data_IF_351780970920
#
_entry.id   IF_351780970920
#
_cell.length_a   1.000
_cell.length_b   1.000
_cell.length_c   1.000
_cell.angle_alpha   90.00
_cell.angle_beta   90.00
_cell.angle_gamma   90.00
#
_symmetry.space_group_name_H-M   'P 1'
#
loop_
_entity.id
_entity.type
_entity.pdbx_description
1 polymer ?
#
# COMPACT_ATOMS: atom_id res chain seq x y z
N UNK A 1 -0.70 -10.98 -12.28
CA UNK A 1 -1.14 -10.37 -12.59
C UNK A 1 -2.34 -10.20 -11.77
N UNK A 2 -2.97 -10.93 -11.46
CA UNK A 2 -4.33 -11.10 -10.91
C UNK A 2 -5.28 -10.21 -9.96
N UNK A 3 -4.68 -10.57 -8.64
CA UNK A 3 -5.10 -10.11 -7.44
C UNK A 3 -3.86 -9.11 -6.89
N UNK A 4 -2.74 -9.13 -7.50
CA UNK A 4 -1.40 -8.29 -7.40
C UNK A 4 -1.82 -6.80 -7.98
N UNK A 5 -2.95 -6.59 -8.76
CA UNK A 5 -3.27 -4.73 -9.34
C UNK A 5 -4.63 -4.30 -7.69
N UNK A 6 -4.61 -5.26 -6.61
CA UNK A 6 -5.44 -4.56 -5.77
C UNK A 6 -5.39 -3.06 -5.10
N UNK A 7 -3.81 -3.16 -4.73
CA UNK A 7 -3.40 -1.70 -4.28
C UNK A 7 -4.13 -0.70 -5.17
N UNK A 8 -3.74 -0.63 -6.43
CA UNK A 8 -3.54 -0.11 -7.36
C UNK A 8 -5.09 0.49 -7.67
N UNK A 9 -6.28 -0.20 -7.79
CA UNK A 9 -7.38 -0.20 -8.15
C UNK A 9 -7.62 0.06 -6.83
N UNK A 10 -7.92 0.38 -5.64
CA UNK A 10 -7.72 0.72 -4.50
C UNK A 10 -7.39 2.74 -4.25
N UNK A 11 -6.27 2.69 -4.43
CA UNK A 11 -5.54 3.55 -4.62
C UNK A 11 -6.31 4.38 -5.82
N UNK A 12 -6.63 3.97 -6.99
CA UNK A 12 -7.22 4.53 -7.68
C UNK A 12 -9.02 5.23 -7.19
N UNK A 13 -9.42 4.09 -6.36
CA UNK A 13 -10.79 4.69 -6.38
C UNK A 13 -10.51 5.96 -5.00
N UNK A 14 -9.58 6.16 -3.85
CA UNK A 14 -9.69 6.85 -2.84
C UNK A 14 -8.79 7.96 -3.73
N UNK A 15 -8.41 8.18 -4.47
CA UNK A 15 -7.61 9.02 -5.08
C UNK A 15 -8.00 10.86 -4.94
N UNK A 16 -9.34 10.46 -5.36
CA UNK A 16 -10.16 11.99 -5.21
C UNK A 16 -9.69 12.28 -3.62
N UNK A 17 -10.26 11.79 -2.72
CA UNK A 17 -10.18 11.94 -1.27
C UNK A 17 -9.11 12.15 -0.77
N UNK A 18 -8.00 11.74 -0.90
CA UNK A 18 -6.70 11.57 -0.45
C UNK A 18 -6.42 12.78 -1.02
N UNK A 19 -6.85 13.39 -2.42
CA UNK A 19 -6.12 14.77 -2.30
C UNK A 19 -6.52 15.87 -2.50
N UNK A 20 -7.86 15.71 -1.88
CA UNK A 20 -8.60 16.56 -0.82
C UNK A 20 -8.08 16.88 0.48
N UNK A 21 -7.48 15.83 0.80
CA UNK A 21 -6.85 15.80 2.15
C UNK A 21 -5.48 15.98 2.22
N UNK A 22 -4.82 16.34 1.24
CA UNK A 22 -3.50 17.15 0.87
C UNK A 22 -2.59 15.94 0.80
N UNK A 23 -3.01 15.03 0.69
CA UNK A 23 -2.76 13.49 0.05
C UNK A 23 -2.08 13.06 -0.78
N UNK A 24 -0.91 13.12 -1.52
CA UNK A 24 -0.25 12.90 -2.47
C UNK A 24 -0.22 11.27 -3.21
N UNK A 25 -1.28 10.99 -4.29
CA UNK A 25 -0.79 9.55 -4.43
C UNK A 25 -0.10 9.35 -5.75
N UNK A 26 0.88 8.40 -5.77
CA UNK A 26 1.47 8.54 -6.57
C UNK A 26 1.21 6.27 -7.06
N UNK A 27 0.90 6.46 -8.52
CA UNK A 27 0.69 5.14 -9.00
C UNK A 27 1.79 4.72 -9.66
N UNK A 28 3.07 3.36 -9.10
CA UNK A 28 4.33 3.65 -9.66
C UNK A 28 4.28 2.16 -10.60
N UNK A 29 3.23 1.38 -10.38
CA UNK A 29 3.17 -0.14 -11.68
C UNK A 29 4.63 -0.55 -11.55
N UNK A 30 5.64 -0.18 -12.04
CA UNK A 30 6.62 -0.85 -12.37
C UNK A 30 7.77 -0.14 -12.60
N UNK A 31 7.82 1.42 -12.70
CA UNK A 31 8.79 2.35 -12.35
C UNK A 31 9.03 2.86 -10.83
N UNK A 32 9.78 1.86 -10.46
CA UNK A 32 10.47 2.00 -9.11
C UNK A 32 11.33 3.36 -9.28
N UNK A 33 11.84 3.74 -9.43
CA UNK A 33 12.50 5.10 -9.58
C UNK A 33 12.07 6.19 -9.93
N UNK A 34 11.16 6.22 -10.67
CA UNK A 34 10.25 7.66 -10.92
C UNK A 34 9.42 7.37 -9.45
N UNK A 35 8.89 6.60 -8.64
CA UNK A 35 8.55 7.03 -7.29
C UNK A 35 9.37 7.20 -6.61
N UNK A 36 10.68 6.35 -6.32
CA UNK A 36 11.34 6.75 -5.58
C UNK A 36 12.23 8.60 -5.62
N UNK A 37 11.88 9.07 -6.88
CA UNK A 37 12.41 10.29 -7.47
C UNK A 37 11.44 11.26 -6.45
N UNK A 38 9.94 10.57 -7.01
CA UNK A 38 9.35 11.77 -5.83
C UNK A 38 9.06 11.71 -4.33
N UNK A 39 9.66 10.68 -3.57
CA UNK A 39 9.53 10.99 -1.96
C UNK A 39 10.88 11.07 -1.66
N UNK A 40 10.32 12.34 -0.55
CA UNK A 40 12.11 13.14 0.10
C UNK A 40 12.36 12.80 1.42
N UNK A 41 13.16 13.04 2.19
CA UNK A 41 13.47 12.77 3.12
C UNK A 41 12.78 13.43 4.06
N UNK A 42 12.20 12.85 5.09
CA UNK A 42 11.03 13.13 5.97
C UNK A 42 9.42 12.73 5.87
N UNK A 43 9.53 12.36 4.34
CA UNK A 43 8.02 12.29 4.07
C UNK A 43 7.52 11.32 4.82
N UNK A 44 6.16 11.23 4.91
CA UNK A 44 5.17 10.26 5.62
C UNK A 44 4.54 9.61 4.47
N UNK A 45 4.83 7.97 4.70
CA UNK A 45 4.60 7.40 3.14
C UNK A 45 3.59 6.14 3.31
N UNK A 46 2.71 6.01 2.91
CA UNK A 46 1.81 4.93 2.80
C UNK A 46 2.01 4.04 1.88
N UNK A 47 2.26 2.82 1.72
CA UNK A 47 2.46 2.00 0.45
C UNK A 47 1.40 0.86 0.32
N UNK A 48 0.36 0.68 -0.40
CA UNK A 48 -0.41 -0.55 -0.39
C UNK A 48 0.03 -1.48 -1.50
N UNK A 49 -0.14 -2.63 -0.89
CA UNK A 49 0.24 -3.66 -1.72
C UNK A 49 -0.65 -4.88 -1.17
N UNK A 50 -0.32 -5.82 -2.34
CA UNK A 50 -1.13 -7.28 -1.76
C UNK A 50 -0.26 -8.19 -1.61
N UNK A 51 -1.00 -8.94 -0.60
CA UNK A 51 -0.15 -9.53 0.20
C UNK A 51 -0.88 -11.38 0.30
N UNK A 52 0.15 -12.01 1.13
CA UNK A 52 -0.34 -13.49 1.11
C UNK A 52 -0.46 -13.92 2.21
N UNK A 53 -0.50 -13.81 3.40
CA UNK A 53 -0.51 -14.14 4.62
C UNK A 53 -1.52 -15.02 5.36
N UNK A 54 -1.99 -16.21 4.32
CA UNK A 54 -3.26 -16.90 4.37
C UNK A 54 -4.28 -16.71 5.14
N UNK A 55 -4.43 -15.44 5.16
CA UNK A 55 -6.27 -14.73 5.70
C UNK A 55 -7.04 -14.61 4.99
N UNK A 56 -8.13 -13.86 5.29
CA UNK A 56 -9.22 -13.89 4.49
C UNK A 56 -9.13 -12.83 3.16
N UNK A 57 -9.66 -13.39 1.77
CA UNK A 57 -9.36 -12.34 0.93
C UNK A 57 -10.10 -11.06 1.49
N UNK A 58 -9.35 -9.60 1.06
CA UNK A 58 -10.11 -8.29 1.20
C UNK A 58 -9.23 -7.98 2.60
N UNK A 59 -8.83 -8.84 3.94
CA UNK A 59 -8.70 -8.36 4.73
C UNK A 59 -7.38 -7.49 4.90
N UNK A 60 -7.17 -6.41 5.86
CA UNK A 60 -5.99 -5.60 5.39
C UNK A 60 -5.07 -5.60 7.06
N UNK A 61 -3.83 -5.87 6.80
CA UNK A 61 -2.80 -5.61 7.66
C UNK A 61 -1.75 -4.31 7.32
N UNK A 62 -1.55 -3.86 8.54
CA UNK A 62 -0.94 -2.37 8.59
C UNK A 62 0.34 -2.89 9.55
N UNK A 63 1.31 -2.41 9.03
CA UNK A 63 2.43 -2.56 9.53
C UNK A 63 3.65 -1.26 8.72
N UNK A 64 4.04 -1.25 10.41
CA UNK A 64 5.23 0.20 10.40
C UNK A 64 5.88 -0.27 9.12
N UNK A 65 6.10 0.57 8.45
CA UNK A 65 7.72 0.74 7.58
C UNK A 65 8.63 0.14 7.74
N UNK A 66 9.17 0.34 9.00
CA UNK A 66 10.75 0.08 9.84
C UNK A 66 10.13 -1.41 9.99
N UNK A 67 9.07 -1.97 9.94
CA UNK A 67 9.12 -3.26 10.69
C UNK A 67 8.97 -4.29 9.69
N UNK A 68 8.29 -3.61 8.30
CA UNK A 68 8.56 -4.36 6.99
C UNK A 68 9.41 -5.32 7.10
N UNK A 69 9.16 -6.80 7.16
CA UNK A 69 10.15 -7.03 5.88
C UNK A 69 9.50 -8.37 5.00
N UNK A 70 10.33 -7.95 4.07
CA UNK A 70 9.61 -8.44 2.73
C UNK A 70 9.91 -9.82 2.51
N UNK A 71 8.78 -10.58 2.00
CA UNK A 71 8.65 -12.29 2.39
C UNK A 71 8.96 -12.50 0.46
N UNK A 72 10.07 -12.70 -0.03
CA UNK A 72 10.16 -12.89 -1.00
C UNK A 72 9.52 -13.90 -1.60
N UNK A 73 9.43 -14.30 -1.07
CA UNK A 73 8.64 -16.25 -1.45
C UNK A 73 7.06 -16.09 -2.05
N UNK A 74 6.44 -14.38 -1.64
CA UNK A 74 4.94 -14.45 -1.77
C UNK A 74 4.77 -12.91 -2.70
N UNK A 75 5.54 -13.03 -3.55
CA UNK A 75 5.32 -12.78 -5.45
C UNK A 75 5.19 -11.16 -4.81
N UNK A 76 4.88 -10.07 -4.36
CA UNK A 76 4.88 -9.00 -4.71
C UNK A 76 6.55 -8.41 -4.67
N UNK A 77 7.48 -8.53 -5.44
CA UNK A 77 8.51 -8.39 -5.66
C UNK A 77 8.54 -6.35 -5.87
N UNK A 78 7.45 -5.98 -6.38
CA UNK A 78 7.92 -4.62 -6.89
C UNK A 78 7.68 -4.05 -5.25
N UNK A 79 6.51 -4.23 -4.70
CA UNK A 79 6.89 -3.57 -3.34
C UNK A 79 8.01 -3.13 -2.37
N UNK A 80 8.54 -4.80 -2.64
CA UNK A 80 9.60 -4.96 -1.77
C UNK A 80 11.02 -4.36 -2.30
N UNK A 81 11.15 -4.12 -3.79
CA UNK A 81 12.21 -3.29 -4.42
C UNK A 81 12.18 -1.79 -3.61
N UNK A 82 10.86 -1.42 -3.58
CA UNK A 82 10.73 -0.09 -3.38
C UNK A 82 10.83 0.32 -1.81
N UNK A 83 10.24 -0.67 -1.12
CA UNK A 83 10.66 -0.41 0.05
C UNK A 83 11.98 -0.52 0.57
N UNK A 84 12.66 -1.37 0.24
CA UNK A 84 14.49 -1.81 0.06
C UNK A 84 14.78 -0.47 0.00
N UNK A 85 14.56 0.39 -1.57
CA UNK A 85 15.62 1.28 -1.73
C UNK A 85 15.24 2.91 -0.66
N UNK A 86 13.95 2.94 -0.45
CA UNK A 86 13.29 3.63 0.70
C UNK A 86 14.33 3.76 2.00
N UNK A 87 14.39 2.78 2.65
CA UNK A 87 14.98 2.68 3.28
C UNK A 87 16.74 2.60 3.56
N UNK A 88 17.27 2.52 2.18
CA UNK A 88 18.52 2.30 1.77
C UNK A 88 19.20 4.11 1.71
N UNK A 89 17.90 5.01 1.06
CA UNK A 89 18.20 6.14 0.93
C UNK A 89 17.85 7.45 1.48
N UNK A 90 16.90 6.96 2.31
CA UNK A 90 15.61 7.80 3.33
C UNK A 90 15.36 7.84 4.07
N UNK A 91 16.35 8.11 5.42
CA UNK A 91 16.75 7.23 6.73
C UNK A 91 15.27 7.88 7.60
N UNK A 92 15.24 8.94 7.43
CA UNK A 92 14.23 9.77 8.19
C UNK A 92 12.73 9.59 7.63
N UNK A 93 12.30 8.64 6.56
CA UNK A 93 10.92 8.20 5.85
C UNK A 93 10.33 7.42 7.34
N UNK A 94 9.18 7.60 7.54
CA UNK A 94 8.20 6.99 8.23
C UNK A 94 7.16 6.99 7.51
N UNK A 95 6.29 5.83 7.87
CA UNK A 95 4.70 5.43 7.40
C UNK A 95 4.60 3.89 7.65
N UNK A 96 3.63 3.63 6.84
CA UNK A 96 2.93 2.10 6.96
C UNK A 96 2.81 1.66 5.20
N UNK A 97 2.92 0.48 5.75
CA UNK A 97 2.76 -1.02 4.35
C UNK A 97 1.34 -1.53 4.59
N UNK A 98 0.43 -1.08 3.96
CA UNK A 98 -1.07 -1.65 3.82
C UNK A 98 -1.19 -2.39 3.02
N UNK A 99 -1.07 -3.73 3.65
CA UNK A 99 -1.45 -4.79 3.09
C UNK A 99 -2.79 -5.60 2.58
N UNK A 100 -2.93 -5.75 1.55
CA UNK A 100 -4.57 -6.17 1.47
C UNK A 100 -4.74 -8.06 1.29
N UNK A 101 -5.04 -8.52 2.07
CA UNK A 101 -5.01 -10.22 1.71
C UNK A 101 -5.80 -10.29 0.71
N UNK A 102 -4.91 -11.18 -0.67
CA UNK A 102 -5.34 -11.63 -1.97
C UNK A 102 -5.79 -13.05 -1.58
N UNK A 103 -5.47 -13.87 -0.41
CA UNK A 103 -6.02 -15.31 0.41
C UNK A 103 -4.55 -16.34 -0.31
N UNK A 104 -5.34 -16.69 -1.94
CA UNK A 104 -4.17 -17.79 -2.52
C UNK A 104 -3.82 -17.01 -3.41
N UNK A 105 -3.09 -17.33 -4.27
CA UNK A 105 -1.95 -17.33 -5.41
C UNK A 105 -3.13 -17.59 -6.28
N UNK A 106 -3.24 -16.91 -7.29
CA UNK A 106 -4.30 -17.20 -8.30
C UNK A 106 -3.41 -17.08 -9.60
N UNK A 107 -3.53 -17.47 -11.06
CA UNK A 107 -3.53 -17.88 -12.55
C UNK A 107 -4.56 -16.52 -13.00
N UNK A 108 -4.98 -16.39 -12.74
CA UNK A 108 -6.50 -16.22 -13.62
C UNK A 108 -6.08 -14.00 -13.40
N UNK A 109 -6.76 -14.15 -14.46
CA UNK A 109 -6.43 -12.58 -15.15
C UNK A 109 -7.33 -11.63 -14.27
N UNK A 110 -7.25 -10.57 -14.20
CA UNK A 110 -7.60 -9.67 -13.17
C UNK A 110 -7.46 -9.91 -11.94
N UNK A 111 -8.94 -9.48 -10.82
CA UNK A 111 -8.77 -9.74 -9.72
C UNK A 111 -9.71 -11.07 -9.43
N UNK A 112 -9.37 -11.65 -8.16
CA UNK A 112 -11.00 -12.97 -8.00
C UNK A 112 -12.47 -12.00 -7.78
N UNK A 113 -12.94 -13.00 -7.99
CA UNK A 113 -14.37 -12.36 -7.89
C UNK A 113 -14.70 -12.07 -6.47
N UNK A 114 -14.35 -12.56 -5.16
CA UNK A 114 -14.07 -12.44 -3.55
C UNK A 114 -13.57 -10.65 -3.35
N UNK A 115 -12.48 -10.65 -4.02
CA UNK A 115 -11.98 -8.93 -4.09
C UNK A 115 -12.74 -8.29 -4.85
N UNK A 116 -13.23 -8.43 -6.46
CA UNK A 116 -13.79 -7.71 -6.89
C UNK A 116 -15.26 -6.90 -5.88
N UNK A 117 -16.15 -7.97 -5.61
CA UNK A 117 -16.96 -7.83 -4.71
C UNK A 117 -16.80 -7.22 -3.49
N UNK A 118 -15.54 -6.49 -2.82
CA UNK A 118 -14.96 -6.45 -1.78
C UNK A 118 -14.64 -4.95 -1.87
N UNK A 119 -14.56 -4.84 -2.93
CA UNK A 119 -13.70 -3.61 -3.73
C UNK A 119 -14.18 -2.38 -2.99
N UNK A 120 -15.64 -2.08 -2.68
CA UNK A 120 -15.52 -1.02 -2.57
C UNK A 120 -15.68 -0.60 -0.55
N UNK A 121 -15.65 -2.00 -0.18
CA UNK A 121 -15.55 -1.73 1.11
C UNK A 121 -13.91 -2.02 1.58
N UNK A 122 -13.42 -2.77 0.62
CA UNK A 122 -11.85 -2.62 1.05
C UNK A 122 -10.95 -1.08 1.18
N UNK A 123 -11.83 -0.67 -0.27
CA UNK A 123 -11.62 1.09 -0.60
C UNK A 123 -11.41 1.82 1.01
N UNK A 124 -13.16 1.95 1.11
CA UNK A 124 -13.37 2.67 2.35
C UNK A 124 -12.55 2.59 3.50
N UNK A 125 -12.46 1.30 3.93
CA UNK A 125 -11.59 0.46 4.99
C UNK A 125 -10.45 1.24 4.95
N UNK A 126 -9.22 1.46 3.24
CA UNK A 126 -8.25 1.31 3.43
C UNK A 126 -8.08 3.41 3.36
N UNK A 127 -9.27 3.91 2.82
CA UNK A 127 -9.08 5.49 2.98
C UNK A 127 -9.07 6.20 4.61
N UNK A 128 -10.06 4.97 5.51
CA UNK A 128 -10.41 5.54 6.76
C UNK A 128 -9.19 5.19 7.73
N UNK A 129 -8.69 4.20 7.38
CA UNK A 129 -7.03 3.68 8.39
C UNK A 129 -5.91 4.47 8.10
N UNK A 130 -5.85 5.29 6.50
CA UNK A 130 -5.04 6.17 5.97
C UNK A 130 -5.24 7.92 7.07
N UNK A 131 -6.25 8.35 7.19
CA UNK A 131 -6.95 9.36 7.42
C UNK A 131 -6.76 9.32 8.86
N UNK A 132 -7.12 7.86 9.54
CA UNK A 132 -6.77 8.00 11.01
C UNK A 132 -5.48 8.09 11.75
N UNK A 133 -4.34 7.33 10.54
CA UNK A 133 -3.04 7.65 10.67
C UNK A 133 -2.43 8.79 10.61
N UNK A 134 -2.76 9.71 9.43
CA UNK A 134 -2.62 10.91 9.21
C UNK A 134 -2.87 11.89 10.36
N UNK A 135 -3.80 11.60 10.64
CA UNK A 135 -4.16 12.78 12.34
C UNK A 135 -3.70 12.18 13.27
N UNK A 136 -3.15 10.99 13.33
CA UNK A 136 -1.92 10.88 14.39
C UNK A 136 -1.29 11.18 14.26
N UNK A 137 -0.62 11.27 13.43
CA UNK A 137 1.01 11.39 12.97
C UNK A 137 0.90 12.90 13.56
N UNK A 138 -0.51 14.07 13.11
CA UNK A 138 0.02 15.44 13.11
C UNK A 138 -0.42 15.82 14.49
N UNK A 139 -0.85 15.02 15.02
CA UNK A 139 -1.00 15.18 17.04
C UNK A 139 0.33 14.91 17.60
N UNK A 140 0.81 14.04 16.78
CA UNK A 140 1.90 12.97 17.66
C UNK A 140 3.58 14.42 16.93
N UNK A 141 3.54 14.44 15.98
CA UNK A 141 4.58 15.85 15.57
C UNK A 141 4.84 16.95 15.79
N UNK A 142 3.72 17.53 17.03
CA UNK A 142 3.99 18.50 17.74
C UNK A 142 4.84 18.10 19.16
#
# INVERSE_FOLDING_TARGET
MEDDGIGIKVAERIKGSLVRNNIEVIIGETDFQYCISLIENGDFVFILDAVCYNKSPGEITITNLEEYKCKKKYYTQHSCNVIDLIKLYYKSIRGFVIGIEVGSVSFKLGLSQQLEDKIDIISKEVLEDILLKVNSKDLEGK
#
